data_IF_520497527136
#
_entry.id   IF_520497527136
#
_cell.length_a   1.000
_cell.length_b   1.000
_cell.length_c   1.000
_cell.angle_alpha   90.00
_cell.angle_beta   90.00
_cell.angle_gamma   90.00
#
_symmetry.space_group_name_H-M   'P 1'
#
loop_
_entity.id
_entity.type
_entity.pdbx_description
1 polymer ?
#
# COMPACT_ATOMS: atom_id res chain seq x y z
N UNK A 1 23.49 -17.19 -26.98
CA UNK A 1 22.45 -17.13 -25.72
C UNK A 1 21.17 -17.07 -26.14
N UNK A 2 20.55 -17.73 -25.44
CA UNK A 2 19.22 -17.38 -26.33
C UNK A 2 18.10 -16.06 -26.58
N UNK A 3 17.85 -15.78 -27.71
CA UNK A 3 16.73 -14.51 -27.82
C UNK A 3 15.51 -14.49 -27.12
N UNK A 4 15.79 -14.55 -25.76
CA UNK A 4 13.92 -14.40 -25.11
C UNK A 4 13.89 -13.34 -24.55
N UNK A 5 13.56 -11.98 -25.36
CA UNK A 5 13.15 -10.56 -24.88
C UNK A 5 11.54 -10.80 -23.75
N UNK A 6 10.85 -11.25 -23.38
CA UNK A 6 9.78 -11.63 -23.05
C UNK A 6 10.20 -12.04 -21.54
N UNK A 7 11.03 -13.25 -21.58
CA UNK A 7 11.10 -14.14 -19.83
C UNK A 7 12.30 -12.52 -19.44
N UNK A 8 13.29 -11.97 -20.36
CA UNK A 8 14.60 -10.95 -19.97
C UNK A 8 14.03 -9.66 -19.64
N UNK A 9 12.40 -9.40 -19.68
CA UNK A 9 11.85 -7.93 -19.57
C UNK A 9 11.27 -8.46 -18.19
N UNK A 10 10.71 -9.64 -17.82
CA UNK A 10 10.03 -10.45 -16.58
C UNK A 10 11.09 -10.00 -15.54
N UNK A 11 12.08 -10.44 -16.03
CA UNK A 11 13.15 -11.00 -15.09
C UNK A 11 13.71 -9.49 -14.33
N UNK A 12 14.15 -8.50 -15.68
CA UNK A 12 14.29 -7.09 -15.37
C UNK A 12 13.64 -6.88 -14.13
N UNK A 13 12.16 -6.61 -14.31
CA UNK A 13 11.15 -6.41 -13.03
C UNK A 13 11.24 -7.28 -11.61
N UNK A 14 11.56 -8.02 -12.16
CA UNK A 14 11.27 -8.90 -10.32
C UNK A 14 12.37 -8.50 -9.56
N UNK A 15 13.86 -8.02 -10.44
CA UNK A 15 15.13 -7.42 -9.92
C UNK A 15 14.81 -6.18 -9.36
N UNK A 16 13.88 -5.84 -10.13
CA UNK A 16 13.44 -4.29 -9.75
C UNK A 16 12.76 -4.02 -8.07
N UNK A 17 11.86 -5.39 -8.15
CA UNK A 17 10.85 -5.42 -6.99
C UNK A 17 11.93 -5.89 -5.39
N UNK A 18 12.66 -6.73 -6.14
CA UNK A 18 13.52 -7.58 -5.21
C UNK A 18 14.62 -6.42 -4.41
N UNK A 19 15.15 -5.22 -5.10
CA UNK A 19 15.61 -3.80 -4.74
C UNK A 19 14.63 -3.20 -4.22
N UNK A 20 13.68 -3.13 -4.30
CA UNK A 20 12.44 -2.64 -3.75
C UNK A 20 12.64 -2.69 -2.57
N UNK A 21 12.02 -3.73 -2.43
CA UNK A 21 11.86 -4.81 -1.11
C UNK A 21 13.03 -4.62 -0.09
N UNK A 22 14.23 -4.51 -0.85
CA UNK A 22 15.54 -3.90 0.19
C UNK A 22 15.58 -2.62 0.37
N UNK A 23 14.87 -1.34 0.06
CA UNK A 23 14.70 -0.20 0.18
C UNK A 23 15.93 0.43 -0.84
N UNK A 24 16.73 -0.72 -1.74
CA UNK A 24 17.59 -0.01 -2.49
C UNK A 24 16.92 0.76 -3.78
N UNK A 25 15.80 1.85 -3.25
CA UNK A 25 14.81 2.39 -4.32
C UNK A 25 15.69 3.09 -5.84
N UNK A 26 16.54 3.72 -5.75
CA UNK A 26 17.10 4.24 -6.97
C UNK A 26 17.83 3.25 -7.96
N UNK A 27 18.08 2.32 -7.38
CA UNK A 27 18.30 1.19 -8.17
C UNK A 27 16.98 0.32 -8.89
N UNK A 28 16.28 -0.04 -7.82
CA UNK A 28 14.93 -0.15 -8.50
C UNK A 28 14.42 0.45 -9.60
N UNK A 29 14.78 1.94 -9.51
CA UNK A 29 14.03 3.13 -10.72
C UNK A 29 14.81 2.39 -11.59
N UNK A 30 16.66 2.79 -11.72
CA UNK A 30 16.76 2.25 -13.06
C UNK A 30 16.45 1.00 -13.50
N UNK A 31 16.62 0.01 -12.96
CA UNK A 31 15.93 -1.30 -13.31
C UNK A 31 14.59 -0.70 -13.80
N UNK A 32 13.78 -0.03 -13.29
CA UNK A 32 12.17 0.00 -14.19
C UNK A 32 12.50 0.34 -15.54
N UNK A 33 13.58 1.72 -15.33
CA UNK A 33 13.47 2.50 -16.71
C UNK A 33 14.63 1.89 -17.91
N UNK A 34 14.96 0.88 -17.50
CA UNK A 34 15.37 -0.53 -18.63
C UNK A 34 14.18 -1.31 -18.91
N UNK A 35 13.82 -1.67 -18.11
CA UNK A 35 12.40 -2.68 -18.04
C UNK A 35 11.29 -1.84 -19.54
N UNK A 36 10.91 -0.55 -19.07
CA UNK A 36 10.39 0.56 -19.75
C UNK A 36 10.48 -0.03 -21.35
N UNK A 37 12.13 0.52 -21.57
CA UNK A 37 12.91 0.46 -22.90
C UNK A 37 12.30 -0.73 -23.55
N UNK A 38 12.83 -2.37 -22.73
CA UNK A 38 12.55 -3.27 -23.12
C UNK A 38 10.87 -3.70 -23.64
N UNK A 39 10.29 -3.05 -22.35
CA UNK A 39 8.89 -3.22 -23.14
C UNK A 39 8.24 -2.85 -24.17
N UNK A 40 8.74 -1.97 -24.44
CA UNK A 40 8.25 -0.54 -25.93
C UNK A 40 9.00 -1.84 -26.94
N UNK A 41 10.09 -2.11 -26.97
CA UNK A 41 10.83 -2.58 -27.81
C UNK A 41 10.09 -4.08 -28.29
N UNK A 42 9.28 -4.95 -27.26
CA UNK A 42 9.09 -5.99 -27.47
C UNK A 42 7.24 -6.01 -27.76
N UNK A 43 6.75 -4.91 -27.99
CA UNK A 43 5.51 -4.55 -28.47
C UNK A 43 4.48 -4.97 -26.98
N UNK A 44 4.99 -4.77 -25.82
CA UNK A 44 4.14 -5.05 -24.30
C UNK A 44 2.84 -4.05 -24.54
N UNK A 45 1.68 -5.10 -24.69
CA UNK A 45 0.56 -4.13 -24.67
C UNK A 45 0.65 -3.61 -22.96
N UNK A 46 0.15 -2.26 -23.52
CA UNK A 46 0.50 -1.12 -21.54
C UNK A 46 1.32 -1.00 -21.44
N UNK A 47 2.80 -1.10 -21.94
CA UNK A 47 4.02 -1.27 -21.64
C UNK A 47 4.53 0.22 -20.69
N UNK A 48 4.24 1.18 -20.55
CA UNK A 48 4.49 2.11 -20.20
C UNK A 48 3.80 1.89 -19.04
N UNK A 49 2.13 2.09 -18.70
CA UNK A 49 1.00 2.13 -18.06
C UNK A 49 1.39 0.75 -16.73
N UNK A 50 2.19 -0.71 -17.06
CA UNK A 50 2.44 -1.66 -16.35
C UNK A 50 3.70 -0.94 -15.40
N UNK A 51 4.58 -0.62 -16.53
CA UNK A 51 6.05 0.29 -15.32
C UNK A 51 5.73 1.17 -14.56
N UNK A 52 4.47 2.24 -15.04
CA UNK A 52 4.00 2.70 -13.84
C UNK A 52 3.44 2.63 -12.85
N UNK A 53 2.78 1.56 -12.90
CA UNK A 53 2.04 0.76 -11.18
C UNK A 53 3.58 0.06 -10.76
N UNK A 54 4.72 -0.23 -11.01
CA UNK A 54 5.66 -0.55 -10.39
C UNK A 54 5.96 0.74 -9.30
N UNK A 55 6.40 1.56 -10.20
CA UNK A 55 7.19 3.00 -9.59
C UNK A 55 6.36 3.47 -8.46
N UNK A 56 4.19 3.85 -8.63
CA UNK A 56 3.61 4.02 -7.79
C UNK A 56 3.62 3.02 -6.41
N UNK A 57 4.10 2.09 -6.77
CA UNK A 57 4.38 0.87 -5.24
C UNK A 57 5.51 2.09 -4.49
N UNK A 58 6.47 1.99 -5.46
CA UNK A 58 7.87 2.11 -4.76
C UNK A 58 7.24 3.84 -3.95
N UNK A 59 6.30 5.12 -4.49
CA UNK A 59 6.05 5.51 -4.00
C UNK A 59 5.45 5.32 -2.46
N UNK A 60 4.43 4.71 -3.18
CA UNK A 60 4.00 3.97 -1.31
C UNK A 60 4.79 3.79 -0.67
N UNK A 61 5.32 2.79 -0.65
CA UNK A 61 6.42 2.76 0.45
C UNK A 61 7.56 3.60 1.21
N UNK A 62 7.94 4.33 0.04
CA UNK A 62 8.73 5.42 0.34
C UNK A 62 7.88 6.65 1.34
N UNK A 63 6.66 6.82 1.03
CA UNK A 63 5.99 7.64 1.62
C UNK A 63 5.75 8.75 0.86
N UNK A 64 6.36 9.01 -0.42
CA UNK A 64 6.68 9.85 -2.00
C UNK A 64 5.55 10.06 -2.40
N UNK A 65 4.41 9.83 -1.26
CA UNK A 65 2.71 9.95 -2.70
C UNK A 65 2.78 11.31 -2.76
N UNK A 66 3.04 12.41 -2.60
CA UNK A 66 2.91 13.68 -2.66
C UNK A 66 3.00 13.92 -4.24
N UNK A 67 4.02 13.70 -4.91
CA UNK A 67 4.33 13.71 -6.04
C UNK A 67 4.48 12.37 -7.15
N UNK A 68 3.12 12.14 -6.75
CA UNK A 68 2.66 10.75 -7.60
C UNK A 68 1.96 10.77 -9.02
N UNK A 69 1.28 12.23 -8.67
CA UNK A 69 0.55 12.94 -10.10
C UNK A 69 0.91 12.50 -11.58
N UNK A 70 2.06 12.28 -12.23
CA UNK A 70 2.39 11.96 -13.24
C UNK A 70 2.42 10.24 -13.70
N UNK A 71 2.50 9.58 -12.30
CA UNK A 71 2.52 8.32 -12.68
C UNK A 71 0.83 7.35 -12.46
N UNK A 72 0.29 8.61 -11.71
CA UNK A 72 -1.38 8.37 -11.63
C UNK A 72 -2.05 8.65 -13.35
N UNK A 73 -1.57 9.49 -13.72
CA UNK A 73 -1.63 9.72 -15.32
C UNK A 73 -1.77 8.87 -15.70
N UNK A 74 -0.36 8.09 -15.84
CA UNK A 74 -0.12 6.88 -16.81
C UNK A 74 -0.71 6.24 -16.52
N UNK A 75 -1.48 5.72 -15.65
CA UNK A 75 -2.53 4.53 -15.18
C UNK A 75 -3.88 4.72 -15.78
N UNK A 76 -4.27 6.18 -15.89
CA UNK A 76 -5.64 6.60 -16.05
C UNK A 76 -6.58 6.02 -17.28
N UNK A 77 -7.59 5.30 -16.93
CA UNK A 77 -8.63 4.26 -17.64
C UNK A 77 -8.34 3.32 -17.86
N UNK A 78 -6.89 2.70 -17.60
CA UNK A 78 -6.42 1.45 -17.76
C UNK A 78 -7.03 0.83 -16.70
N UNK A 79 -6.62 1.22 -14.89
CA UNK A 79 -7.22 0.65 -13.42
C UNK A 79 -7.59 1.42 -12.97
N UNK A 80 -8.69 2.07 -13.18
CA UNK A 80 -9.76 2.67 -12.10
C UNK A 80 -9.80 2.69 -10.61
N UNK A 81 -9.99 1.56 -10.20
CA UNK A 81 -9.56 1.24 -8.77
C UNK A 81 -8.00 1.73 -8.43
N UNK A 82 -7.64 1.28 -9.16
CA UNK A 82 -5.95 2.02 -8.77
C UNK A 82 -5.72 3.42 -8.94
N UNK A 83 -6.01 3.83 -9.70
CA UNK A 83 -6.17 5.37 -10.39
C UNK A 83 -6.67 6.18 -8.86
N UNK A 84 -8.39 5.76 -8.41
CA UNK A 84 -9.00 6.63 -7.36
C UNK A 84 -7.77 6.06 -6.30
N UNK A 85 -7.15 5.14 -5.85
CA UNK A 85 -7.10 4.76 -4.80
C UNK A 85 -5.59 5.65 -4.76
N UNK A 86 -4.48 5.77 -5.08
CA UNK A 86 -3.53 6.48 -5.56
C UNK A 86 -3.68 7.85 -5.86
N UNK A 87 -5.12 8.43 -6.47
CA UNK A 87 -5.31 9.73 -6.01
C UNK A 87 -5.91 10.27 -4.46
N UNK A 88 -6.34 8.86 -3.97
CA UNK A 88 -6.84 10.16 -2.52
C UNK A 88 -5.64 9.72 -1.89
N UNK A 89 -4.47 8.45 -1.78
CA UNK A 89 -3.39 8.87 -1.78
C UNK A 89 -2.78 10.18 -1.29
N UNK A 90 -2.38 10.08 -2.98
CA UNK A 90 -1.36 11.21 -3.04
C UNK A 90 -2.12 13.10 -2.54
N UNK A 91 -3.39 13.04 -2.60
CA UNK A 91 -4.31 14.31 -2.07
C UNK A 91 -3.93 14.22 -0.59
N UNK A 92 -4.28 12.79 0.60
CA UNK A 92 -3.41 13.27 1.63
C UNK A 92 -2.30 13.29 2.07
N UNK A 93 -0.90 12.89 0.91
CA UNK A 93 0.29 13.42 1.11
C UNK A 93 0.22 14.74 0.95
N UNK A 94 -0.41 15.46 -0.26
CA UNK A 94 -0.05 16.93 -0.36
C UNK A 94 -0.89 17.57 1.10
N UNK A 95 -1.69 16.85 1.80
CA UNK A 95 -2.18 18.06 2.96
C UNK A 95 -3.94 18.39 2.46
N UNK A 96 -4.01 18.03 1.33
CA UNK A 96 -5.33 18.87 0.47
C UNK A 96 -6.24 17.48 0.72
N UNK A 97 -6.64 17.31 2.57
CA UNK A 97 -7.69 16.16 3.38
C UNK A 97 -8.98 16.58 2.71
N UNK A 98 -9.20 17.73 2.67
CA UNK A 98 -10.83 17.99 2.14
C UNK A 98 -10.86 17.46 0.57
N UNK A 99 -9.93 17.49 -0.36
CA UNK A 99 -9.96 16.88 -1.70
C UNK A 99 -10.12 15.55 -1.47
N UNK A 100 -9.35 14.90 -0.80
CA UNK A 100 -9.25 13.55 -0.96
C UNK A 100 -10.42 12.64 -0.24
N UNK A 101 -11.21 13.23 1.24
CA UNK A 101 -12.37 12.93 1.55
C UNK A 101 -13.41 13.11 0.76
N UNK A 102 -13.74 14.24 -0.16
CA UNK A 102 -14.41 14.42 -1.04
C UNK A 102 -14.67 13.41 -2.48
N UNK A 103 -13.47 13.16 -2.77
CA UNK A 103 -13.04 12.02 -3.63
C UNK A 103 -13.67 10.56 -3.30
N UNK A 104 -13.90 10.10 -1.85
CA UNK A 104 -14.25 8.92 -1.33
C UNK A 104 -15.76 9.05 -1.01
N UNK A 105 -16.56 10.14 -0.88
CA UNK A 105 -17.74 10.81 -0.33
C UNK A 105 -18.44 9.60 -1.38
N UNK A 106 -18.51 9.15 -2.16
CA UNK A 106 -19.63 7.93 -2.93
C UNK A 106 -19.32 6.85 -2.59
N UNK A 107 -18.13 6.76 -1.56
CA UNK A 107 -17.39 5.11 -1.28
C UNK A 107 -16.37 4.65 -2.34
N UNK A 108 -15.79 3.62 -1.63
CA UNK A 108 -15.02 2.90 -2.45
C UNK A 108 -15.35 2.17 -4.06
N UNK A 109 -14.15 2.17 -5.45
CA UNK A 109 -14.93 1.18 -5.97
C UNK A 109 -13.88 0.01 -5.73
N UNK A 110 -15.04 -1.18 -5.18
CA UNK A 110 -14.22 -2.73 -5.01
C UNK A 110 -12.78 -2.95 -5.57
N UNK A 111 -12.18 -3.48 -5.53
CA UNK A 111 -10.71 -4.24 -5.88
C UNK A 111 -11.02 -5.02 -6.54
N UNK A 112 -10.70 -5.21 -7.94
CA UNK A 112 -11.16 -6.34 -8.77
C UNK A 112 -10.70 -7.55 -7.94
N UNK A 113 -11.40 -9.08 -8.41
CA UNK A 113 -11.37 -10.08 -7.97
C UNK A 113 -10.54 -10.87 -8.52
N UNK A 114 -9.30 -10.32 -9.13
CA UNK A 114 -8.48 -11.22 -10.12
C UNK A 114 -6.99 -11.51 -9.50
N UNK A 115 -6.11 -11.46 -10.18
CA UNK A 115 -4.94 -11.91 -9.56
C UNK A 115 -3.69 -10.79 -8.97
N UNK A 116 -4.77 -9.43 -9.23
CA UNK A 116 -3.97 -7.91 -8.66
C UNK A 116 -4.81 -7.70 -7.53
N UNK A 117 -5.75 -8.24 -6.73
CA UNK A 117 -6.49 -8.58 -5.62
C UNK A 117 -6.09 -8.30 -4.65
N UNK A 118 -4.99 -8.47 -3.77
CA UNK A 118 -4.13 -8.71 -2.59
C UNK A 118 -3.46 -6.88 -2.82
N UNK A 119 -2.87 -6.54 -4.46
CA UNK A 119 -2.01 -5.48 -4.18
C UNK A 119 -2.88 -4.20 -4.37
N UNK A 120 -3.87 -4.54 -4.93
CA UNK A 120 -5.08 -3.03 -5.28
C UNK A 120 -5.83 -2.93 -3.80
N UNK A 121 -6.10 -3.89 -3.14
CA UNK A 121 -6.82 -4.03 -1.61
C UNK A 121 -5.52 -3.12 -0.46
N UNK A 122 -3.98 -3.86 -1.09
CA UNK A 122 -3.47 -3.26 -0.21
C UNK A 122 -3.37 -1.46 -0.40
N UNK A 123 -3.59 -1.28 -1.70
CA UNK A 123 -2.83 0.03 -1.93
C UNK A 123 -4.44 1.00 -1.43
N UNK A 124 -5.68 0.57 -1.19
CA UNK A 124 -6.93 0.81 -0.86
C UNK A 124 -6.63 0.92 0.75
N UNK A 125 -6.07 -0.24 1.42
CA UNK A 125 -5.95 0.20 2.54
C UNK A 125 -5.10 1.14 2.74
N UNK A 126 -3.88 1.75 2.09
CA UNK A 126 -3.48 2.70 2.73
C UNK A 126 -3.55 3.76 2.73
N UNK A 127 -4.90 4.39 1.63
CA UNK A 127 -5.41 5.41 0.92
C UNK A 127 -6.81 5.80 2.41
N UNK A 128 -7.64 4.44 2.81
CA UNK A 128 -8.23 4.44 3.43
C UNK A 128 -7.89 4.84 4.90
N UNK A 129 -6.53 4.24 5.27
CA UNK A 129 -6.21 4.91 6.55
C UNK A 129 -5.02 6.42 6.40
N UNK A 130 -5.17 7.11 5.47
CA UNK A 130 -4.71 8.41 5.22
C UNK A 130 -5.96 9.22 5.20
N UNK A 131 -7.07 9.20 5.13
CA UNK A 131 -8.34 9.68 4.97
C UNK A 131 -8.94 9.49 6.45
N UNK A 132 -8.71 8.38 7.25
CA UNK A 132 -9.37 8.30 8.77
C UNK A 132 -10.54 7.46 8.17
N UNK A 133 -10.98 6.82 7.35
CA UNK A 133 -11.98 6.08 7.36
C UNK A 133 -12.31 5.11 7.57
N UNK A 134 -12.73 5.31 9.20
CA UNK A 134 -12.69 3.65 9.95
C UNK A 134 -13.43 2.43 9.62
N UNK A 135 -14.98 2.84 9.13
CA UNK A 135 -15.12 2.07 8.30
C UNK A 135 -14.95 1.23 7.22
N UNK A 136 -14.58 2.21 6.53
CA UNK A 136 -13.61 1.37 5.33
C UNK A 136 -11.98 0.24 5.62
N UNK A 137 -11.91 1.34 6.63
CA UNK A 137 -10.35 0.22 6.93
C UNK A 137 -10.72 -1.06 7.51
N UNK A 138 -11.94 -1.02 8.54
CA UNK A 138 -12.60 -2.12 8.95
C UNK A 138 -12.76 -3.53 8.18
N UNK A 139 -13.31 -3.08 7.19
CA UNK A 139 -13.69 -3.91 6.12
C UNK A 139 -12.41 -4.65 5.44
N UNK A 140 -11.45 -3.43 5.02
CA UNK A 140 -10.65 -3.56 4.25
C UNK A 140 -9.05 -4.63 4.93
N UNK A 141 -9.29 -4.36 6.49
CA UNK A 141 -8.65 -5.30 7.87
C UNK A 141 -8.76 -6.26 7.47
N UNK A 142 -10.53 -6.42 7.33
CA UNK A 142 -10.91 -7.98 7.54
C UNK A 142 -10.68 -8.90 6.48
N UNK A 143 -10.64 -7.87 5.28
CA UNK A 143 -10.59 -8.84 3.83
C UNK A 143 -8.69 -9.22 3.70
N UNK A 144 -7.60 -8.25 4.07
CA UNK A 144 -6.28 -8.66 3.92
C UNK A 144 -5.79 -9.70 4.96
N UNK A 145 -6.57 -9.49 6.21
CA UNK A 145 -5.81 -10.55 7.60
C UNK A 145 -5.65 -11.69 7.33
N UNK A 146 -6.21 -12.60 6.32
CA UNK A 146 -5.85 -13.96 5.87
C UNK A 146 -4.18 -14.28 4.96
N UNK A 147 -4.17 -12.91 5.02
CA UNK A 147 -2.50 -12.67 3.98
C UNK A 147 -1.73 -12.27 4.58
N UNK A 148 -1.67 -12.08 6.36
CA UNK A 148 -0.79 -12.01 7.31
C UNK A 148 0.18 -12.97 6.87
N UNK A 149 1.63 -12.26 6.59
CA UNK A 149 2.83 -12.62 7.01
C UNK A 149 3.40 -13.11 5.30
N UNK A 150 2.41 -12.54 4.01
CA UNK A 150 2.36 -12.39 3.12
C UNK A 150 3.65 -10.98 2.21
N UNK A 151 4.01 -11.50 1.00
CA UNK A 151 4.32 -10.05 0.46
C UNK A 151 3.15 -10.03 -0.57
N UNK A 152 2.52 -8.62 -0.86
CA UNK A 152 2.01 -8.64 -1.93
C UNK A 152 2.09 -8.35 -2.81
N UNK A 153 2.15 -8.66 -4.43
CA UNK A 153 2.76 -8.28 -5.64
C UNK A 153 1.29 -8.72 -7.07
N UNK A 154 1.57 -7.96 -8.02
CA UNK A 154 0.90 -8.44 -8.73
C UNK A 154 1.84 -9.27 -10.00
N UNK A 155 2.43 -10.36 -10.04
CA UNK A 155 3.53 -10.67 -11.01
C UNK A 155 4.73 -10.35 -10.82
N UNK A 156 5.57 -9.80 -11.68
CA UNK A 156 6.62 -8.71 -11.79
C UNK A 156 6.29 -7.54 -11.76
N UNK A 157 5.25 -7.24 -11.92
CA UNK A 157 4.57 -5.90 -12.66
C UNK A 157 4.61 -4.64 -11.46
N UNK A 158 4.07 -5.26 -9.91
CA UNK A 158 3.62 -4.47 -9.29
C UNK A 158 4.13 -5.13 -7.74
N UNK A 159 4.77 -4.48 -6.71
CA UNK A 159 5.27 -5.27 -5.71
C UNK A 159 4.70 -4.30 -4.08
N UNK A 160 3.78 -4.64 -3.78
CA UNK A 160 3.53 -3.21 -2.23
C UNK A 160 4.17 -3.48 -1.25
N UNK A 161 4.88 -4.53 -1.05
CA UNK A 161 5.19 -5.29 0.18
C UNK A 161 4.71 -6.54 1.25
N UNK A 162 5.04 -6.27 2.24
CA UNK A 162 4.26 -7.29 3.82
C UNK A 162 3.48 -6.72 3.59
N UNK A 163 2.50 -7.45 3.82
CA UNK A 163 0.59 -7.05 4.09
C UNK A 163 0.48 -6.92 5.42
N UNK A 164 1.25 -7.34 6.48
CA UNK A 164 1.30 -6.37 7.78
C UNK A 164 1.46 -5.31 8.01
N UNK A 165 2.30 -4.39 6.70
CA UNK A 165 2.66 -3.08 7.33
C UNK A 165 0.87 -2.35 6.84
N UNK A 166 0.52 -3.34 5.96
CA UNK A 166 -1.01 -2.54 5.76
C UNK A 166 -1.90 -2.96 6.60
N UNK A 167 -2.05 -3.93 7.16
CA UNK A 167 -2.91 -4.33 8.36
C UNK A 167 -2.59 -3.41 9.68
N UNK A 168 -1.21 -3.28 9.57
CA UNK A 168 -0.53 -2.34 10.62
C UNK A 168 -1.36 -0.86 10.92
N UNK A 169 -1.40 0.30 9.54
CA UNK A 169 -1.72 1.14 8.89
C UNK A 169 -3.21 0.67 9.09
N UNK A 170 -4.09 0.13 8.79
CA UNK A 170 -5.32 -0.10 8.92
C UNK A 170 -5.64 -0.14 10.83
N UNK A 171 -4.92 -1.03 11.43
CA UNK A 171 -5.58 -0.79 12.75
C UNK A 171 -5.36 0.15 13.29
N UNK A 172 -3.90 0.71 12.84
CA UNK A 172 -3.96 2.43 13.59
C UNK A 172 -4.73 3.61 13.10
N UNK A 173 -5.50 3.47 11.99
CA UNK A 173 -6.45 4.29 11.67
C UNK A 173 -7.91 4.40 12.31
N UNK A 174 -8.14 2.65 12.58
CA UNK A 174 -8.97 2.80 13.79
C UNK A 174 -8.80 2.58 15.13
N UNK A 175 -7.60 3.23 15.13
CA UNK A 175 -7.74 3.21 16.97
C UNK A 175 -6.68 2.32 17.49
N UNK A 176 -6.90 0.84 17.10
CA UNK A 176 -6.42 -0.28 17.31
C UNK A 176 -4.64 -0.56 17.46
N UNK A 177 -4.34 0.47 18.00
CA UNK A 177 -2.61 0.54 18.61
C UNK A 177 -2.03 -0.93 19.20
N UNK A 178 -3.22 -1.45 19.82
CA UNK A 178 -2.66 -2.82 19.94
C UNK A 178 -2.25 -3.94 19.04
N UNK A 179 -3.33 -3.54 18.22
CA UNK A 179 -2.86 -4.83 17.26
C UNK A 179 -2.71 -3.98 15.95
N UNK A 180 -2.28 -2.69 15.86
CA UNK A 180 -0.92 -2.28 14.96
C UNK A 180 0.13 -2.69 15.22
N UNK A 181 0.45 -2.71 16.70
CA UNK A 181 2.00 -3.35 17.33
C UNK A 181 2.30 -4.49 16.97
N UNK A 182 0.62 -5.58 16.73
CA UNK A 182 1.09 -7.07 17.16
C UNK A 182 1.89 -6.96 15.14
N UNK A 183 0.98 -6.02 14.39
CA UNK A 183 1.48 -6.68 12.97
C UNK A 183 2.72 -6.18 12.43
N UNK A 184 3.57 -5.22 13.51
CA UNK A 184 4.62 -4.44 13.14
C UNK A 184 5.69 -5.45 13.53
N UNK A 185 5.55 -6.07 14.66
CA UNK A 185 6.19 -7.01 15.61
C UNK A 185 6.29 -8.34 14.97
N UNK A 186 5.06 -8.44 13.86
CA UNK A 186 5.22 -9.60 13.11
C UNK A 186 6.00 -9.39 11.67
N UNK A 187 6.05 -8.38 11.09
CA UNK A 187 6.23 -7.93 10.07
C UNK A 187 7.84 -7.90 10.64
N UNK A 188 8.78 -7.15 11.85
CA UNK A 188 9.69 -7.29 12.28
C UNK A 188 10.38 -8.17 12.20
N UNK A 189 10.03 -9.57 12.34
CA UNK A 189 10.24 -10.82 13.05
C UNK A 189 10.45 -11.39 11.77
N UNK A 190 9.15 -11.20 10.65
CA UNK A 190 9.58 -12.16 9.30
C UNK A 190 10.79 -11.41 8.35
N UNK A 191 10.84 -9.79 8.52
CA UNK A 191 11.60 -9.41 8.01
C UNK A 191 13.16 -9.54 8.32
N UNK A 192 13.97 -9.78 9.46
CA UNK A 192 14.45 -10.06 10.52
C UNK A 192 15.18 -11.45 9.67
N UNK A 193 13.90 -12.80 9.69
CA UNK A 193 14.43 -14.24 9.48
C UNK A 193 14.77 -13.99 7.55
N UNK A 194 14.08 -13.56 6.84
CA UNK A 194 14.19 -13.21 5.11
C UNK A 194 14.91 -12.04 5.08
N UNK A 195 16.16 -11.14 5.70
CA UNK A 195 16.59 -10.38 5.56
C UNK A 195 15.94 -8.74 4.75
N UNK A 196 14.79 -8.73 4.88
CA UNK A 196 14.41 -7.33 4.47
C UNK A 196 13.95 -6.38 5.20
N UNK A 197 15.98 -6.13 5.21
CA UNK A 197 16.23 -4.77 6.61
C UNK A 197 15.65 -3.69 6.80
N UNK A 198 15.17 -3.20 5.65
CA UNK A 198 14.47 -2.17 5.19
C UNK A 198 13.16 -2.12 5.51
N UNK A 199 12.22 -3.55 5.96
CA UNK A 199 11.02 -3.76 6.19
C UNK A 199 11.26 -3.82 7.63
N UNK A 200 12.45 -4.01 8.49
CA UNK A 200 12.61 -4.02 9.55
C UNK A 200 12.71 -2.94 10.56
N UNK A 201 13.75 -2.15 9.58
CA UNK A 201 13.86 -0.88 10.41
C UNK A 201 12.54 0.06 10.51
N UNK A 202 11.60 0.10 9.36
CA UNK A 202 10.41 0.65 8.83
C UNK A 202 9.31 0.70 9.85
N UNK A 203 8.74 -1.16 10.13
CA UNK A 203 8.26 -1.75 11.02
C UNK A 203 9.01 -1.42 12.60
N UNK A 204 9.66 -1.20 12.90
CA UNK A 204 10.79 -0.40 14.46
C UNK A 204 9.70 0.59 14.42
N UNK A 205 10.41 1.57 13.40
CA UNK A 205 10.27 2.99 13.35
C UNK A 205 8.88 3.46 14.06
N UNK A 206 7.80 2.67 12.91
CA UNK A 206 6.70 2.94 12.99
C UNK A 206 5.52 2.50 14.76
N UNK A 207 6.66 1.87 15.13
CA UNK A 207 5.90 0.48 16.68
C UNK A 207 6.67 1.48 17.79
N UNK A 208 7.65 1.99 17.45
CA UNK A 208 7.91 2.85 17.87
C UNK A 208 6.74 4.93 18.14
N UNK A 209 7.18 5.12 17.17
CA UNK A 209 5.98 6.00 17.10
C UNK A 209 4.73 5.95 17.76
N UNK A 210 3.89 4.50 17.64
CA UNK A 210 2.46 4.39 18.08
C UNK A 210 2.57 4.60 19.88
N UNK A 211 3.82 4.19 20.02
CA UNK A 211 3.66 3.84 21.88
C UNK A 211 4.21 5.77 22.02
N UNK A 212 4.64 6.49 21.14
CA UNK A 212 5.06 7.89 21.51
C UNK A 212 3.36 8.49 21.75
N UNK A 213 2.83 8.07 21.19
CA UNK A 213 1.46 8.74 21.08
C UNK A 213 0.31 7.53 21.15
N UNK A 214 0.70 7.46 22.00
CA UNK A 214 -1.10 6.54 22.31
C UNK A 214 -1.94 6.89 22.38
N UNK A 215 -3.04 6.43 21.57
CA UNK A 215 -4.40 6.51 21.62
C UNK A 215 -5.39 7.21 23.16
N UNK A 216 -5.75 8.44 23.28
CA UNK A 216 -6.40 8.76 24.36
C UNK A 216 -7.34 7.95 24.14
N UNK A 217 -7.83 6.81 25.57
CA UNK A 217 -8.96 5.98 25.83
C UNK A 217 -9.98 6.56 25.29
N UNK A 218 -11.02 6.52 24.62
CA UNK A 218 -12.43 6.46 24.26
C UNK A 218 -13.18 6.61 25.63
N UNK A 219 -13.40 7.72 26.06
CA UNK A 219 -14.42 7.49 27.53
C UNK A 219 -15.67 6.61 26.92
N UNK A 220 -16.15 5.78 27.28
CA UNK A 220 -17.58 4.90 26.89
C UNK A 220 -18.44 5.97 27.71
N UNK A 221 -19.21 7.22 26.76
CA UNK A 221 -20.37 7.65 27.02
C UNK A 221 -21.52 6.54 28.10
N UNK A 222 -21.27 5.73 29.24
CA UNK A 222 -22.29 5.30 29.45
C UNK A 222 -23.76 5.45 29.58
N UNK A 223 -24.85 5.47 28.97
CA UNK A 223 -26.18 5.84 29.07
C UNK A 223 -26.49 6.13 30.32
N UNK A 224 -26.77 7.43 31.02
CA UNK A 224 -27.08 7.12 32.26
C UNK A 224 -29.00 6.96 32.51
N UNK A 225 -28.42 6.02 33.58
CA UNK A 225 -29.62 5.28 33.48
C UNK A 225 -30.80 5.65 33.83
N UNK A 226 -31.74 6.35 33.72
CA UNK A 226 -33.32 7.28 33.83
C UNK A 226 -34.03 5.64 34.55
N UNK A 227 -33.52 5.91 36.29
CA UNK A 227 -34.41 4.89 37.24
C UNK A 227 -36.69 5.88 37.04
N UNK A 228 -37.05 5.31 36.79
CA UNK A 228 -38.27 5.88 37.18
C UNK A 228 -38.81 5.35 38.20
N UNK A 229 -39.13 6.86 39.46
CA UNK A 229 -39.44 6.11 40.82
C UNK A 229 -41.00 7.19 41.10
N UNK A 230 -41.98 6.45 41.38
CA UNK A 230 -43.22 7.04 41.33
C UNK A 230 -44.16 6.45 40.96
#
# INVERSE_FOLDING_TARGET
RLPLPWPRFQHTLWQANRLALDGRFDEAGKLRDEAECQAERVGVWHARPAVAMGRLAIRCQQGAMADAGPLIEAISGIHPTMEHDARVLCLAAQGREGEARELVRAGWPSPPLDWSWLSTTCLQGAAQAAVGDAPACHDTYSALLPYSGRISAISAVMCMGPVDWYLALLASAMGDHLRATRHLSALEQTAERTGLIWWRHRAREAARDLHRHPAEPQRRSSPGGTRPGA
#
